data_IF_483687192433
#
_entry.id   IF_483687192433
#
_cell.length_a   1.000
_cell.length_b   1.000
_cell.length_c   1.000
_cell.angle_alpha   90.00
_cell.angle_beta   90.00
_cell.angle_gamma   90.00
#
_symmetry.space_group_name_H-M   'P 1'
#
loop_
_entity.id
_entity.type
_entity.pdbx_description
1 polymer ?
#
# COMPACT_ATOMS: atom_id res chain seq x y z
N UNK A 1 23.04 5.78 -21.37
CA UNK A 1 22.44 6.58 -21.08
C UNK A 1 21.95 6.34 -19.98
N UNK A 2 23.07 6.18 -18.97
CA UNK A 2 23.18 5.67 -17.86
C UNK A 2 22.81 6.72 -16.98
N UNK A 3 21.20 7.13 -16.71
CA UNK A 3 21.13 7.61 -15.61
C UNK A 3 21.58 7.32 -14.21
N UNK A 4 21.87 7.78 -13.64
CA UNK A 4 22.47 7.22 -12.17
C UNK A 4 21.38 6.39 -11.26
N UNK A 5 21.46 5.08 -11.17
CA UNK A 5 20.56 4.10 -11.10
C UNK A 5 20.49 4.60 -9.24
N UNK A 6 21.16 5.27 -8.38
CA UNK A 6 21.44 5.16 -7.25
C UNK A 6 20.62 6.77 -6.91
N UNK A 7 20.52 7.29 -7.87
CA UNK A 7 19.77 8.57 -7.93
C UNK A 7 18.02 8.53 -7.72
N UNK A 8 17.97 7.53 -8.83
CA UNK A 8 16.13 6.90 -8.70
C UNK A 8 16.23 6.06 -7.31
N UNK A 9 16.82 4.93 -7.23
CA UNK A 9 16.60 3.91 -5.99
C UNK A 9 16.70 4.23 -4.81
N UNK A 10 17.63 5.18 -4.33
CA UNK A 10 17.82 6.15 -3.04
C UNK A 10 16.76 6.81 -2.38
N UNK A 11 16.43 7.70 -3.23
CA UNK A 11 14.88 8.47 -2.45
C UNK A 11 14.03 7.30 -2.17
N UNK A 12 14.01 6.27 -3.35
CA UNK A 12 12.59 5.27 -2.87
C UNK A 12 12.90 4.52 -1.75
N UNK A 13 14.27 3.97 -1.60
CA UNK A 13 14.24 3.20 -0.48
C UNK A 13 14.10 3.77 0.92
N UNK A 14 14.59 5.42 1.00
CA UNK A 14 14.69 6.15 1.74
C UNK A 14 13.11 6.18 2.04
N UNK A 15 12.31 6.51 1.54
CA UNK A 15 10.83 6.92 1.88
C UNK A 15 10.07 5.32 1.88
N UNK A 16 10.54 4.16 1.87
CA UNK A 16 10.22 2.65 2.24
C UNK A 16 10.93 3.55 3.87
N UNK A 17 11.66 3.35 3.95
CA UNK A 17 12.50 3.00 5.57
C UNK A 17 11.81 4.10 6.20
N UNK A 18 11.17 5.52 5.98
CA UNK A 18 10.48 6.53 6.98
C UNK A 18 9.13 5.40 7.05
N UNK A 19 8.22 5.08 6.28
CA UNK A 19 7.03 4.19 6.36
C UNK A 19 7.60 3.05 7.29
N UNK A 20 8.49 2.57 7.07
CA UNK A 20 8.41 1.57 7.93
C UNK A 20 8.57 1.88 9.42
N UNK A 21 9.61 2.65 9.68
CA UNK A 21 9.81 3.34 11.00
C UNK A 21 8.64 4.24 11.55
N UNK A 22 7.43 4.61 10.91
CA UNK A 22 6.20 5.36 10.99
C UNK A 22 5.40 3.75 11.62
N UNK A 23 5.29 2.63 10.80
CA UNK A 23 4.41 1.90 11.27
C UNK A 23 5.03 0.97 12.13
N UNK A 24 6.27 1.19 12.69
CA UNK A 24 6.81 0.39 13.58
C UNK A 24 6.34 1.37 15.02
N UNK A 25 6.91 2.49 15.11
CA UNK A 25 6.44 3.29 15.64
C UNK A 25 4.93 3.95 16.17
N UNK A 26 4.16 3.73 15.55
CA UNK A 26 2.77 3.57 15.84
C UNK A 26 2.22 1.82 16.27
N UNK A 27 2.34 0.60 15.96
CA UNK A 27 2.42 -0.37 16.40
C UNK A 27 2.75 -0.48 17.61
N UNK A 28 3.63 -0.07 18.39
CA UNK A 28 4.34 0.56 19.82
C UNK A 28 3.25 1.08 20.38
N UNK A 29 2.90 2.77 19.80
CA UNK A 29 1.83 3.45 20.37
C UNK A 29 0.38 2.56 20.76
N UNK A 30 0.07 2.12 19.53
CA UNK A 30 -1.57 1.00 19.83
C UNK A 30 -1.03 0.14 21.00
N UNK A 31 -0.15 -0.66 21.09
CA UNK A 31 -0.10 -1.27 22.10
C UNK A 31 0.15 -1.03 23.39
N UNK A 32 1.08 0.14 23.77
CA UNK A 32 0.73 1.14 25.07
C UNK A 32 -0.09 1.13 25.70
N UNK A 33 -0.84 2.28 24.45
CA UNK A 33 -2.14 2.82 24.59
C UNK A 33 -3.25 2.69 24.73
N UNK A 34 -3.74 1.12 24.13
CA UNK A 34 -4.78 0.40 24.24
C UNK A 34 -4.39 -1.18 24.77
N UNK A 35 -3.58 -1.48 24.66
CA UNK A 35 -3.12 -2.79 25.42
C UNK A 35 -4.00 -4.03 24.54
N UNK A 36 -4.08 -3.58 23.51
CA UNK A 36 -4.61 -4.89 22.27
C UNK A 36 -3.60 -6.38 22.31
N UNK A 37 -4.09 -7.19 22.22
CA UNK A 37 -3.30 -8.86 21.99
C UNK A 37 -2.20 -8.20 20.59
N UNK A 38 -0.84 -8.41 20.64
CA UNK A 38 -0.02 -8.07 19.82
C UNK A 38 0.09 -9.00 18.29
N UNK A 39 -0.30 -10.29 18.91
CA UNK A 39 -0.35 -11.27 18.01
C UNK A 39 -1.75 -11.59 17.57
N UNK A 40 -2.79 -11.08 17.65
CA UNK A 40 -4.37 -11.82 17.29
C UNK A 40 -4.80 -10.56 17.08
N UNK A 41 -4.95 -9.37 17.75
CA UNK A 41 -5.40 -8.22 17.34
C UNK A 41 -5.75 -7.71 15.61
N UNK A 42 -6.09 -7.76 15.24
CA UNK A 42 -6.29 -6.61 13.81
C UNK A 42 -5.50 -5.46 13.89
N UNK A 43 -5.70 -4.62 14.62
CA UNK A 43 -5.41 -3.42 15.32
C UNK A 43 -4.35 -3.05 15.27
N UNK A 44 -3.09 -4.17 15.91
CA UNK A 44 -2.11 -3.92 15.67
C UNK A 44 -1.13 -4.88 14.96
N UNK A 45 -1.83 -6.16 14.28
CA UNK A 45 -1.10 -6.84 13.47
C UNK A 45 -1.15 -6.20 12.22
N UNK A 46 -1.97 -5.52 12.07
CA UNK A 46 -1.87 -4.33 10.34
C UNK A 46 -0.60 -3.72 10.40
N UNK A 47 0.28 -3.05 11.16
CA UNK A 47 1.41 -2.46 11.50
C UNK A 47 2.90 -3.73 11.00
N UNK A 48 2.51 -4.96 11.34
CA UNK A 48 3.70 -5.62 11.02
C UNK A 48 3.41 -6.01 9.79
N UNK A 49 1.76 -6.16 9.20
CA UNK A 49 1.69 -6.59 7.57
C UNK A 49 2.36 -5.60 6.94
N UNK A 50 2.15 -4.37 7.42
CA UNK A 50 2.89 -3.40 6.54
C UNK A 50 4.05 -3.55 6.20
N UNK A 51 5.01 -3.48 7.54
CA UNK A 51 6.57 -3.17 7.50
C UNK A 51 6.82 -4.92 6.76
N UNK A 52 6.10 -5.47 6.62
CA UNK A 52 6.33 -7.09 5.78
C UNK A 52 6.55 -6.78 4.58
N UNK A 53 5.27 -5.97 4.28
CA UNK A 53 5.33 -5.36 2.49
C UNK A 53 5.90 -4.86 2.04
N UNK A 54 6.42 -3.93 3.24
CA UNK A 54 7.25 -2.46 3.02
C UNK A 54 9.19 -3.28 2.36
N UNK A 55 9.31 -4.15 3.36
CA UNK A 55 10.62 -5.03 3.54
C UNK A 55 11.13 -6.09 2.29
N UNK A 56 9.67 -6.69 1.84
CA UNK A 56 9.69 -7.04 0.67
C UNK A 56 10.05 -6.20 -0.74
N UNK A 57 9.32 -4.92 -0.50
CA UNK A 57 9.93 -4.15 -1.99
C UNK A 57 11.18 -3.32 -1.18
N UNK A 58 11.68 -3.07 -0.81
CA UNK A 58 13.21 -2.80 -0.10
C UNK A 58 14.03 -4.04 -0.91
N UNK A 59 13.96 -4.89 -0.43
CA UNK A 59 14.59 -6.43 -0.85
C UNK A 59 14.35 -6.39 -2.64
N UNK A 60 13.65 -6.29 -3.28
CA UNK A 60 13.20 -6.31 -4.71
C UNK A 60 14.22 -5.13 -5.48
N UNK A 61 14.00 -3.73 -5.03
CA UNK A 61 15.22 -2.36 -5.21
C UNK A 61 16.51 -2.52 -4.59
N UNK A 62 16.82 -3.44 -3.91
CA UNK A 62 18.21 -3.42 -3.57
C UNK A 62 18.82 -4.58 -4.44
N UNK A 63 17.76 -5.49 -4.66
CA UNK A 63 18.05 -6.68 -5.73
C UNK A 63 18.38 -6.19 -7.24
N UNK A 64 17.51 -5.07 -7.52
CA UNK A 64 17.27 -4.40 -8.74
C UNK A 64 18.79 -3.72 -9.10
N UNK A 65 19.20 -2.60 -7.98
CA UNK A 65 20.21 -1.85 -8.31
C UNK A 65 21.75 -2.36 -8.04
N UNK A 66 21.64 -3.49 -7.36
CA UNK A 66 23.00 -4.01 -7.41
C UNK A 66 23.62 -5.12 -8.58
N UNK A 67 21.59 -5.66 -9.47
CA UNK A 67 22.36 -6.53 -10.35
C UNK A 67 21.61 -6.21 -11.61
N UNK A 68 20.02 -5.99 -11.27
CA UNK A 68 19.00 -6.22 -12.35
C UNK A 68 19.39 -4.40 -13.51
N UNK A 69 19.98 -3.58 -12.51
CA UNK A 69 19.80 -2.57 -13.39
C UNK A 69 21.27 -2.79 -14.26
N UNK A 70 21.95 -3.59 -14.17
CA UNK A 70 23.15 -3.80 -14.94
C UNK A 70 23.10 -4.50 -16.32
N UNK A 71 22.40 -3.80 -17.93
CA UNK A 71 22.17 -4.87 -18.54
C UNK A 71 23.16 -6.16 -19.09
N UNK A 72 24.72 -5.71 -18.88
CA UNK A 72 25.26 -6.95 -19.17
C UNK A 72 25.01 -8.37 -18.04
N UNK A 73 24.45 -8.22 -17.17
CA UNK A 73 24.00 -9.20 -16.17
C UNK A 73 22.88 -9.55 -16.76
N UNK A 74 22.17 -9.36 -17.14
CA UNK A 74 20.68 -9.51 -17.56
C UNK A 74 20.90 -10.35 -19.03
N UNK A 75 21.76 -9.69 -19.53
CA UNK A 75 21.79 -10.15 -21.08
C UNK A 75 22.44 -11.33 -20.89
N UNK A 76 23.82 -11.90 -19.76
CA UNK A 76 24.59 -13.09 -19.80
C UNK A 76 23.62 -14.16 -18.95
N UNK A 77 22.74 -13.45 -17.98
CA UNK A 77 22.01 -14.13 -17.18
C UNK A 77 20.42 -15.10 -18.28
N UNK A 78 19.80 -13.94 -19.01
CA UNK A 78 18.72 -14.63 -19.82
C UNK A 78 19.36 -14.95 -21.13
N UNK A 79 20.22 -14.84 -21.63
CA UNK A 79 20.71 -14.67 -23.19
C UNK A 79 19.96 -14.29 -24.19
N UNK A 80 19.67 -13.00 -23.85
CA UNK A 80 18.89 -12.15 -24.32
C UNK A 80 19.75 -10.48 -25.29
N UNK A 81 18.54 -10.12 -25.77
CA UNK A 81 19.42 -8.79 -26.34
C UNK A 81 19.30 -7.96 -25.52
N UNK A 82 20.70 -6.96 -25.51
CA UNK A 82 20.08 -5.21 -25.19
C UNK A 82 19.18 -4.54 -25.18
N UNK A 83 18.78 -4.72 -26.22
CA UNK A 83 17.62 -3.65 -26.72
C UNK A 83 15.90 -4.71 -25.70
N UNK A 84 15.93 -5.71 -25.55
CA UNK A 84 15.33 -6.64 -24.71
C UNK A 84 15.68 -6.89 -22.95
N UNK A 85 16.38 -6.41 -22.58
CA UNK A 85 17.26 -5.97 -21.53
C UNK A 85 16.35 -4.64 -20.96
N UNK A 86 16.45 -3.90 -21.49
CA UNK A 86 16.26 -2.30 -20.98
C UNK A 86 14.73 -2.77 -20.99
N UNK A 87 14.04 -3.42 -21.88
CA UNK A 87 12.61 -3.57 -21.45
C UNK A 87 12.23 -4.57 -20.42
N UNK A 88 13.28 -5.43 -19.50
CA UNK A 88 12.61 -6.25 -18.96
C UNK A 88 13.23 -5.32 -17.39
N UNK A 89 14.43 -4.30 -17.47
CA UNK A 89 14.86 -3.57 -16.38
C UNK A 89 13.36 -2.98 -16.18
N UNK A 90 12.72 -2.02 -17.00
CA UNK A 90 11.47 -0.85 -17.19
C UNK A 90 10.35 -1.86 -16.75
N UNK A 91 10.24 -3.23 -17.23
CA UNK A 91 8.53 -4.24 -17.14
C UNK A 91 8.77 -4.27 -15.07
N UNK A 92 10.06 -4.56 -14.85
CA UNK A 92 10.98 -5.21 -13.08
C UNK A 92 10.50 -3.90 -12.42
N UNK A 93 10.89 -2.49 -12.68
CA UNK A 93 10.57 -1.62 -12.01
C UNK A 93 8.71 -1.26 -11.89
N UNK A 94 7.96 -1.18 -13.14
CA UNK A 94 6.85 -0.99 -13.10
C UNK A 94 6.11 -1.80 -12.04
N UNK A 95 6.32 -3.34 -12.34
CA UNK A 95 5.90 -4.33 -12.13
C UNK A 95 6.15 -4.50 -10.10
N UNK A 96 7.57 -4.15 -9.79
CA UNK A 96 7.94 -4.09 -8.17
C UNK A 96 6.74 -3.03 -7.90
N UNK A 97 6.30 -1.70 -8.68
CA UNK A 97 5.22 -0.69 -8.09
C UNK A 97 4.34 -1.22 -8.27
N UNK A 98 3.16 -1.79 -8.98
CA UNK A 98 2.56 -2.17 -8.55
C UNK A 98 2.28 -3.40 -7.72
N UNK A 99 2.80 -4.10 -7.75
CA UNK A 99 2.92 -4.83 -6.30
C UNK A 99 2.74 -4.90 -5.15
N UNK A 100 3.30 -3.39 -4.64
CA UNK A 100 3.17 -2.59 -3.74
C UNK A 100 1.91 -1.76 -3.63
N UNK A 101 1.14 -1.34 -4.52
CA UNK A 101 0.20 -0.85 -4.16
C UNK A 101 -1.39 -2.13 -4.31
N UNK A 102 -0.96 -2.79 -4.86
CA UNK A 102 -1.84 -3.87 -4.75
C UNK A 102 -1.61 -4.83 -3.35
N UNK A 103 -0.54 -5.37 -2.69
CA UNK A 103 -0.92 -6.10 -1.85
C UNK A 103 -0.84 -4.80 -0.75
N UNK A 104 -0.81 -3.93 -0.38
CA UNK A 104 -0.95 -2.34 0.56
C UNK A 104 -2.11 -2.71 0.74
N UNK A 105 -2.80 -2.13 -0.31
CA UNK A 105 -4.28 -2.17 -0.68
C UNK A 105 -5.40 -3.50 -0.24
N UNK A 106 -4.80 -4.27 -0.28
CA UNK A 106 -5.29 -5.77 -0.11
C UNK A 106 -4.92 -6.31 1.44
N UNK A 107 -4.05 -5.66 2.05
CA UNK A 107 -3.83 -5.66 3.21
C UNK A 107 -5.14 -4.64 4.45
N UNK A 108 -4.98 -3.79 3.41
CA UNK A 108 -5.70 -2.63 4.06
C UNK A 108 -7.69 -2.85 4.09
N UNK A 109 -7.83 -3.67 2.86
CA UNK A 109 -8.76 -4.14 2.53
C UNK A 109 -9.50 -5.59 3.30
N UNK A 110 -8.70 -5.48 3.48
CA UNK A 110 -8.60 -7.21 4.69
C UNK A 110 -9.04 -6.73 5.89
N UNK A 111 -8.21 -5.62 6.80
CA UNK A 111 -8.06 -4.82 7.82
C UNK A 111 -9.52 -4.38 8.05
N UNK A 112 -10.37 -3.96 6.98
CA UNK A 112 -11.62 -2.59 6.81
C UNK A 112 -12.81 -3.96 6.94
N UNK A 113 -12.48 -4.91 6.50
CA UNK A 113 -13.42 -5.77 6.74
C UNK A 113 -13.20 -6.60 8.29
N UNK A 114 -12.42 -6.48 8.69
CA UNK A 114 -12.23 -7.42 9.87
C UNK A 114 -12.73 -6.17 11.07
N UNK A 115 -12.58 -5.02 10.93
CA UNK A 115 -13.34 -4.04 11.86
C UNK A 115 -14.54 -3.56 11.53
N UNK A 116 -15.01 -3.55 10.05
CA UNK A 116 -16.77 -3.82 9.69
C UNK A 116 -17.70 -5.01 10.63
N UNK A 117 -17.09 -6.22 10.35
CA UNK A 117 -17.20 -7.32 10.73
C UNK A 117 -17.48 -7.04 12.46
N UNK A 118 -16.55 -6.74 13.26
CA UNK A 118 -16.75 -6.98 14.76
C UNK A 118 -17.76 -5.73 14.86
N UNK A 119 -17.67 -4.20 14.36
CA UNK A 119 -18.63 -3.80 14.34
C UNK A 119 -20.26 -4.02 14.22
N UNK A 120 -20.38 -4.98 13.40
CA UNK A 120 -21.86 -5.58 12.63
C UNK A 120 -21.58 -4.45 11.47
N UNK A 121 -21.44 -3.95 11.21
CA UNK A 121 -21.20 -3.51 9.60
C UNK A 121 -21.56 -4.51 8.68
N UNK A 122 -22.57 -3.94 7.53
CA UNK A 122 -22.50 -4.83 6.31
C UNK A 122 -21.59 -4.55 5.69
N UNK A 123 -20.57 -5.46 4.97
CA UNK A 123 -19.02 -5.38 4.18
C UNK A 123 -20.22 -5.51 3.21
N UNK A 124 -19.40 -4.57 2.05
CA UNK A 124 -19.51 -3.83 0.71
C UNK A 124 -18.30 -4.84 -0.11
N UNK A 125 -18.32 -5.54 -1.11
CA UNK A 125 -17.58 -6.30 -1.87
C UNK A 125 -16.35 -5.46 -2.82
N UNK A 126 -17.14 -4.24 -3.08
CA UNK A 126 -16.52 -2.82 -3.69
C UNK A 126 -15.53 -2.63 -2.62
N UNK A 127 -14.20 -2.21 -2.49
CA UNK A 127 -13.06 -1.43 -1.76
C UNK A 127 -14.21 0.34 -1.28
N UNK A 128 -14.01 0.68 -2.50
CA UNK A 128 -14.96 2.18 -2.22
C UNK A 128 -15.98 1.84 -1.62
N UNK A 129 -16.80 1.47 -1.16
CA UNK A 129 -17.70 1.52 -0.25
C UNK A 129 -17.96 0.55 0.75
N UNK A 130 -16.81 -0.22 0.80
CA UNK A 130 -16.31 -0.85 2.17
C UNK A 130 -15.51 0.13 2.73
N UNK A 131 -14.68 1.33 2.27
CA UNK A 131 -14.41 2.55 2.64
C UNK A 131 -15.61 3.50 3.54
N UNK A 132 -16.55 3.62 2.46
CA UNK A 132 -17.68 4.39 3.19
C UNK A 132 -18.27 4.46 3.92
N UNK A 133 -19.17 2.67 3.61
CA UNK A 133 -19.37 1.91 5.09
C UNK A 133 -18.73 2.07 6.33
N UNK A 134 -17.17 2.15 6.44
CA UNK A 134 -16.59 2.08 7.66
C UNK A 134 -16.58 3.38 7.80
N UNK A 135 -16.19 4.49 7.35
CA UNK A 135 -16.27 6.14 7.73
C UNK A 135 -17.53 6.41 8.00
N UNK A 136 -18.33 5.91 7.42
CA UNK A 136 -19.57 6.26 8.30
C UNK A 136 -19.93 6.14 9.14
N UNK A 137 -19.86 5.00 9.98
CA UNK A 137 -20.01 4.09 10.96
C UNK A 137 -19.13 4.72 12.32
N UNK A 138 -17.90 4.79 11.32
CA UNK A 138 -17.17 5.46 12.94
C UNK A 138 -16.93 6.73 12.88
N UNK A 139 -17.79 7.91 12.09
CA UNK A 139 -18.08 9.19 11.79
C UNK A 139 -16.75 10.26 11.28
N UNK A 140 -16.28 9.27 10.43
CA UNK A 140 -15.16 10.04 9.86
C UNK A 140 -15.74 10.98 8.17
N UNK A 141 -15.26 11.99 8.13
CA UNK A 141 -15.74 12.50 6.95
C UNK A 141 -15.10 12.27 5.55
N UNK A 142 -15.60 12.39 4.47
CA UNK A 142 -15.15 11.80 3.47
C UNK A 142 -14.11 12.60 3.18
N UNK A 143 -14.57 14.39 3.17
CA UNK A 143 -13.40 15.09 3.12
C UNK A 143 -12.13 15.21 3.82
N UNK A 144 -11.89 14.02 4.51
CA UNK A 144 -10.89 13.93 5.13
C UNK A 144 -9.53 13.69 4.31
N UNK A 145 -8.37 14.25 4.76
CA UNK A 145 -6.88 13.02 3.86
C UNK A 145 -6.81 11.80 4.29
N UNK A 146 -7.00 11.43 5.19
CA UNK A 146 -7.24 10.09 5.70
C UNK A 146 -8.23 9.15 4.16
N UNK A 147 -9.86 9.69 4.60
CA UNK A 147 -10.68 9.15 3.27
C UNK A 147 -10.38 9.50 1.94
N UNK A 148 -9.49 10.39 1.98
CA UNK A 148 -9.27 10.68 -0.17
C UNK A 148 -7.83 10.06 -0.18
N UNK A 149 -6.92 9.81 1.23
CA UNK A 149 -5.83 8.91 0.46
C UNK A 149 -6.25 7.61 0.38
N UNK A 150 -7.04 7.01 0.95
CA UNK A 150 -7.53 5.34 0.85
C UNK A 150 -8.63 5.62 -0.49
N UNK A 151 -9.48 6.47 -0.70
CA UNK A 151 -10.00 6.52 -1.84
C UNK A 151 -8.70 6.49 -3.47
N UNK A 152 -7.79 7.51 -3.37
CA UNK A 152 -7.00 7.44 -4.58
C UNK A 152 -6.24 6.42 -4.49
N UNK A 153 -5.91 5.48 -3.33
CA UNK A 153 -5.11 3.78 -3.49
C UNK A 153 -6.78 3.08 -3.91
N UNK A 154 -7.63 3.09 -3.91
CA UNK A 154 -8.16 2.24 -4.49
C UNK A 154 -8.68 2.77 -6.06
N UNK A 155 -8.29 4.21 -6.39
CA UNK A 155 -8.56 4.03 -7.83
C UNK A 155 -7.26 3.64 -8.44
N UNK A 156 -6.15 3.75 -8.18
CA UNK A 156 -4.76 3.82 -8.32
C UNK A 156 -4.81 1.91 -8.24
N UNK A 157 -5.24 1.15 -7.35
CA UNK A 157 -5.62 -0.26 -7.90
C UNK A 157 -6.19 -1.08 -8.99
N UNK A 158 -7.22 -0.10 -8.97
CA UNK A 158 -8.27 -0.61 -10.04
C UNK A 158 -7.73 -0.21 -11.20
N UNK A 159 -7.51 1.07 -11.34
CA UNK A 159 -6.36 1.02 -13.04
C UNK A 159 -5.06 0.09 -12.71
N UNK A 160 -4.74 -0.46 -12.26
CA UNK A 160 -3.64 -1.21 -12.16
C UNK A 160 -4.16 -2.75 -12.92
N UNK A 161 -5.51 -3.20 -12.24
CA UNK A 161 -6.06 -4.20 -12.76
C UNK A 161 -6.79 -4.41 -13.87
N UNK A 162 -6.44 -2.77 -14.54
CA UNK A 162 -7.60 -2.99 -15.85
C UNK A 162 -6.46 -2.69 -16.95
N UNK A 163 -5.08 -3.20 -16.50
CA UNK A 163 -4.04 -2.78 -17.33
C UNK A 163 -3.51 -1.45 -17.11
N UNK A 164 -3.35 -0.96 -17.09
CA UNK A 164 -3.14 0.60 -16.02
C UNK A 164 -4.17 1.87 -16.81
N UNK A 165 -5.34 1.32 -17.01
CA UNK A 165 -6.41 2.26 -17.96
C UNK A 165 -7.42 2.37 -17.19
N UNK A 166 -7.89 3.72 -16.81
CA UNK A 166 -8.64 3.95 -15.64
C UNK A 166 -9.98 3.61 -16.35
N UNK A 167 -11.27 2.62 -16.29
CA UNK A 167 -12.10 2.61 -16.83
C UNK A 167 -13.53 3.34 -16.58
N UNK A 168 -13.50 3.58 -15.34
CA UNK A 168 -14.51 4.35 -14.41
C UNK A 168 -14.71 6.08 -15.20
N UNK A 169 -15.60 6.49 -14.66
CA UNK A 169 -16.19 7.80 -15.36
C UNK A 169 -15.10 8.57 -14.86
N UNK A 170 -14.88 9.69 -15.47
CA UNK A 170 -13.59 10.80 -15.19
C UNK A 170 -14.50 11.60 -13.31
N UNK A 171 -12.84 11.78 -12.53
CA UNK A 171 -13.06 12.57 -11.21
C UNK A 171 -11.86 12.99 -11.20
N UNK A 172 -11.93 13.96 -10.36
CA UNK A 172 -10.97 14.59 -9.89
C UNK A 172 -10.84 14.13 -8.59
N UNK A 173 -9.98 14.06 -7.48
CA UNK A 173 -10.04 14.28 -6.37
C UNK A 173 -9.00 15.48 -5.84
N UNK A 174 -9.31 16.39 -5.29
CA UNK A 174 -8.08 17.25 -4.20
C UNK A 174 -7.41 16.60 -3.25
N UNK A 175 -6.49 16.31 -3.19
CA UNK A 175 -5.83 16.41 -1.49
C UNK A 175 -4.53 16.72 -1.05
N UNK A 176 -4.59 16.94 -0.11
CA UNK A 176 -3.17 18.11 0.29
C UNK A 176 -3.21 19.58 -0.93
N UNK A 177 -3.68 20.13 -1.16
CA UNK A 177 -3.72 20.83 -2.53
C UNK A 177 -3.64 20.69 -3.69
N UNK A 178 -3.43 19.22 -3.92
CA UNK A 178 -2.88 19.02 -5.34
C UNK A 178 -4.52 18.31 -5.97
N UNK A 179 -4.63 18.47 -7.37
CA UNK A 179 -5.56 17.42 -7.50
C UNK A 179 -5.38 16.57 -8.81
N UNK A 180 -6.03 15.30 -8.23
CA UNK A 180 -5.50 14.10 -8.80
C UNK A 180 -7.00 13.39 -9.68
N UNK A 181 -6.91 13.61 -10.85
CA UNK A 181 -7.52 13.36 -12.38
C UNK A 181 -7.34 11.92 -12.54
N UNK A 182 -8.67 10.93 -12.30
CA UNK A 182 -8.70 9.96 -13.34
C UNK A 182 -9.72 10.14 -14.39
N UNK A 183 -8.97 9.85 -15.47
CA UNK A 183 -9.77 10.37 -16.87
C UNK A 183 -10.21 8.85 -17.35
N UNK A 184 -11.17 9.17 -17.59
CA UNK A 184 -11.73 7.30 -18.22
C UNK A 184 -11.08 7.22 -19.73
N UNK A 185 -10.80 5.90 -19.88
CA UNK A 185 -10.21 5.48 -20.65
C UNK A 185 -8.71 6.09 -21.39
N UNK A 186 -7.84 6.52 -20.10
CA UNK A 186 -6.72 6.60 -20.31
C UNK A 186 -5.81 6.37 -18.79
N UNK A 187 -4.19 6.37 -19.38
CA UNK A 187 -3.73 5.98 -18.13
C UNK A 187 -3.64 7.24 -16.94
N UNK A 188 -3.59 7.06 -15.91
CA UNK A 188 -3.21 7.16 -15.18
C UNK A 188 -1.39 7.48 -14.12
N UNK A 189 -1.14 8.97 -14.18
CA UNK A 189 0.17 9.48 -13.66
C UNK A 189 0.14 9.00 -11.91
N UNK A 190 -0.73 8.81 -11.44
CA UNK A 190 -0.97 9.31 -9.78
C UNK A 190 -0.36 7.93 -9.11
N UNK A 191 0.11 6.78 -10.13
CA UNK A 191 1.04 6.18 -9.49
C UNK A 191 2.70 6.12 -9.14
N UNK A 192 3.16 7.36 -9.34
CA UNK A 192 4.08 7.53 -8.72
C UNK A 192 5.05 7.20 -7.43
N UNK A 193 6.49 7.33 -7.24
CA UNK A 193 6.87 6.71 -6.21
C UNK A 193 6.90 7.82 -5.10
N UNK A 194 6.95 9.14 -5.64
CA UNK A 194 6.90 10.19 -4.51
C UNK A 194 5.48 10.33 -3.78
N UNK A 195 4.60 9.71 -4.54
CA UNK A 195 2.93 9.71 -4.17
C UNK A 195 2.60 8.88 -3.33
N UNK A 196 3.12 7.51 -3.13
CA UNK A 196 2.58 6.03 -2.42
C UNK A 196 3.39 6.93 -0.64
N UNK A 197 4.50 7.78 -0.75
CA UNK A 197 4.60 8.04 0.70
C UNK A 197 3.76 8.50 1.43
N UNK A 198 3.17 9.36 0.81
CA UNK A 198 2.19 10.71 1.59
C UNK A 198 0.81 9.58 1.44
N UNK A 199 0.29 9.13 0.62
CA UNK A 199 -0.95 8.43 0.71
C UNK A 199 -0.99 7.30 1.79
N UNK A 200 0.28 6.40 2.26
CA UNK A 200 0.97 5.46 2.72
C UNK A 200 0.95 5.64 4.16
N UNK A 201 1.71 6.82 4.07
CA UNK A 201 1.67 7.83 5.61
C UNK A 201 0.06 8.51 6.01
N UNK A 202 -0.89 8.56 5.41
CA UNK A 202 -1.97 9.28 5.81
C UNK A 202 -3.05 7.78 5.74
N UNK A 203 -2.74 6.63 5.39
CA UNK A 203 -3.66 5.33 5.46
C UNK A 203 -3.00 4.58 7.09
N UNK A 204 -1.29 4.94 7.24
CA UNK A 204 -0.85 4.53 8.71
C UNK A 204 -1.66 5.03 9.94
N UNK A 205 -1.87 6.87 9.65
CA UNK A 205 -2.64 7.12 10.29
C UNK A 205 -3.68 7.08 11.30
N UNK A 206 -4.29 6.62 9.54
CA UNK A 206 -6.01 6.46 9.76
C UNK A 206 -6.00 4.83 10.59
N UNK A 207 -5.00 4.29 10.59
CA UNK A 207 -4.95 3.20 11.04
C UNK A 207 -4.95 3.38 12.64
N UNK A 208 -4.40 4.06 13.27
CA UNK A 208 -4.47 4.96 14.57
C UNK A 208 -5.76 5.22 14.96
N UNK A 209 -6.31 5.99 14.37
CA UNK A 209 -7.75 6.51 14.73
C UNK A 209 -8.86 5.62 14.44
N UNK A 210 -8.62 4.52 13.81
CA UNK A 210 -9.66 3.46 13.77
C UNK A 210 -9.52 2.65 14.87
N UNK A 211 -8.56 2.12 15.39
CA UNK A 211 -7.59 1.73 16.64
C UNK A 211 -8.41 2.57 18.38
N UNK A 212 -8.21 3.46 17.72
CA UNK A 212 -9.08 4.41 19.13
C UNK A 212 -10.45 4.42 19.11
N UNK A 213 -11.21 4.75 18.16
CA UNK A 213 -12.42 4.76 18.03
C UNK A 213 -12.67 2.68 17.98
N UNK A 214 -12.07 2.09 17.80
CA UNK A 214 -12.10 0.87 18.38
C UNK A 214 -11.73 0.19 19.46
N UNK A 215 -11.77 1.25 20.33
CA UNK A 215 -10.92 0.53 21.50
C UNK A 215 -11.46 -0.45 22.59
N UNK A 216 -12.69 0.04 22.53
CA UNK A 216 -13.93 -0.53 23.63
C UNK A 216 -14.18 -1.99 22.93
N UNK A 217 -13.91 -2.58 22.05
CA UNK A 217 -13.87 -3.71 21.56
C UNK A 217 -12.75 -4.85 21.94
N UNK A 218 -13.47 -5.61 22.59
CA UNK A 218 -12.11 -6.52 23.37
C UNK A 218 -11.26 -7.12 22.25
N UNK A 219 -11.79 -7.75 21.26
CA UNK A 219 -10.62 -8.37 20.62
C UNK A 219 -11.03 -8.19 19.38
N UNK A 220 -10.48 -8.32 18.30
CA UNK A 220 -11.05 -8.33 16.71
C UNK A 220 -9.50 -8.99 16.14
N UNK A 221 -9.80 -10.44 16.06
CA UNK A 221 -9.05 -11.36 15.21
C UNK A 221 -9.00 -10.86 13.68
N UNK A 222 -7.43 -10.78 13.46
CA UNK A 222 -7.03 -11.13 11.97
C UNK A 222 -7.59 -12.27 11.39
N UNK A 223 -8.21 -12.22 9.96
CA UNK A 223 -8.40 -12.60 8.98
C UNK A 223 -7.47 -13.65 7.91
N UNK A 224 -6.66 -12.11 8.30
CA UNK A 224 -5.01 -13.10 7.37
C UNK A 224 -4.40 -13.19 8.51
N UNK A 225 -4.18 -14.66 8.39
CA UNK A 225 -3.68 -15.87 9.45
C UNK A 225 -1.99 -15.17 8.83
N UNK A 226 -1.42 -14.90 9.91
CA UNK A 226 0.35 -15.44 9.77
C UNK A 226 0.20 -16.59 9.72
N UNK A 227 -0.38 -17.88 8.87
CA UNK A 227 -0.04 -18.82 8.75
C UNK A 227 1.97 -18.35 8.22
N UNK A 228 2.48 -18.57 8.83
CA UNK A 228 4.11 -18.63 8.98
C UNK A 228 3.78 -20.76 8.64
N UNK A 229 4.46 -20.65 7.74
CA UNK A 229 4.57 -22.81 7.55
C UNK A 229 4.80 -23.11 8.49
N UNK A 230 4.50 -24.04 8.87
CA UNK A 230 5.05 -24.73 10.63
C UNK A 230 6.34 -25.03 9.83
N UNK A 231 7.24 -24.74 10.92
CA UNK A 231 8.91 -25.48 10.42
C UNK A 231 8.97 -26.95 10.85
N UNK A 232 8.48 -27.64 9.72
CA UNK A 232 8.04 -29.00 9.61
C UNK A 232 8.97 -29.73 8.39
#
# INVERSE_FOLDING_TARGET
MNMDIENIISPILNDLEILRKKAIEIRFKVKDEFNFDIQKDCRITIYEQIDRIVIYHDINFVLFANHLAKPDYITKLAGTSYQDTIRIQSDYLKRNRHSLFIFYQSVLEAYYRDICNAKGVKCSNSFTKLLKDLCNDLGINEDSDWYKANYILGRIRNTIHNNGIHTQSTETITYKGKDYSFIQNQSHNSAGYDFFKLLFSDTIDFLFDIAERTKNITLIESRIGLDLPNPF
#
